data_IF_158521344810
#
_entry.id   IF_158521344810
#
_cell.length_a   1.000
_cell.length_b   1.000
_cell.length_c   1.000
_cell.angle_alpha   90.00
_cell.angle_beta   90.00
_cell.angle_gamma   90.00
#
_symmetry.space_group_name_H-M   'P 1'
#
loop_
_entity.id
_entity.type
_entity.pdbx_description
1 polymer ?
#
# COMPACT_ATOMS: atom_id res chain seq x y z
N UNK A 1 -20.27 -22.47 -59.33
CA UNK A 1 -21.26 -21.60 -58.66
C UNK A 1 -21.29 -21.59 -56.98
N UNK A 2 -20.11 -21.11 -55.72
CA UNK A 2 -19.18 -21.39 -54.74
C UNK A 2 -19.67 -20.28 -54.04
N UNK A 3 -20.92 -20.19 -52.96
CA UNK A 3 -20.90 -19.56 -52.51
C UNK A 3 -19.91 -18.38 -51.02
N UNK A 4 -19.63 -17.41 -51.60
CA UNK A 4 -19.24 -16.65 -50.11
C UNK A 4 -20.08 -16.24 -49.24
N UNK A 5 -19.47 -17.24 -48.26
CA UNK A 5 -19.57 -17.01 -46.60
C UNK A 5 -19.14 -15.67 -46.06
N UNK A 6 -20.03 -14.66 -46.19
CA UNK A 6 -19.57 -13.07 -45.46
C UNK A 6 -19.54 -13.99 -43.75
N UNK A 7 -18.29 -13.66 -43.26
CA UNK A 7 -18.14 -13.58 -41.98
C UNK A 7 -18.51 -12.05 -41.56
N UNK A 8 -19.67 -11.92 -40.41
CA UNK A 8 -20.38 -11.21 -40.05
C UNK A 8 -18.66 -9.81 -39.08
N UNK A 9 -18.58 -9.10 -38.63
CA UNK A 9 -17.39 -8.75 -37.86
C UNK A 9 -18.48 -8.87 -36.55
N UNK A 10 -17.29 -9.47 -35.39
CA UNK A 10 -16.99 -9.92 -34.64
C UNK A 10 -16.93 -8.20 -33.78
N UNK A 11 -18.66 -8.20 -32.85
CA UNK A 11 -18.70 -7.34 -31.90
C UNK A 11 -18.00 -7.59 -30.51
N UNK A 12 -16.99 -6.48 -30.33
CA UNK A 12 -15.99 -6.37 -29.69
C UNK A 12 -16.73 -6.59 -28.57
N UNK A 13 -16.76 -7.88 -27.70
CA UNK A 13 -17.48 -7.91 -25.92
C UNK A 13 -16.89 -7.02 -25.47
N UNK A 14 -17.57 -6.16 -24.95
CA UNK A 14 -17.06 -5.29 -23.47
C UNK A 14 -16.81 -6.12 -22.22
N UNK A 15 -15.55 -6.82 -22.39
CA UNK A 15 -15.45 -7.62 -21.30
C UNK A 15 -14.82 -6.63 -19.94
N UNK A 16 -15.82 -7.27 -19.29
CA UNK A 16 -15.61 -6.99 -17.56
C UNK A 16 -13.81 -6.79 -17.99
N UNK A 17 -13.30 -5.86 -17.07
CA UNK A 17 -12.16 -5.94 -16.35
C UNK A 17 -11.51 -7.34 -16.15
N UNK A 18 -10.26 -7.87 -16.61
CA UNK A 18 -9.51 -8.96 -16.46
C UNK A 18 -9.64 -9.51 -14.54
N UNK A 19 -10.36 -10.39 -13.61
CA UNK A 19 -10.65 -10.85 -12.66
C UNK A 19 -9.08 -11.22 -12.11
N UNK A 20 -8.45 -10.43 -10.87
CA UNK A 20 -7.19 -11.17 -10.52
C UNK A 20 -7.35 -12.75 -9.57
N UNK A 21 -6.57 -13.35 -10.34
CA UNK A 21 -6.95 -14.56 -9.32
C UNK A 21 -6.99 -14.47 -7.99
N UNK A 22 -7.71 -14.77 -7.17
CA UNK A 22 -8.18 -14.82 -5.45
C UNK A 22 -8.59 -13.41 -5.10
N UNK A 23 -9.21 -12.14 -5.47
CA UNK A 23 -9.70 -11.10 -5.34
C UNK A 23 -10.76 -11.53 -4.79
N UNK A 24 -11.86 -11.69 -3.22
CA UNK A 24 -12.38 -11.83 -2.81
C UNK A 24 -13.88 -10.29 -3.24
N UNK A 25 -14.63 -10.65 -4.06
CA UNK A 25 -15.16 -9.15 -3.83
C UNK A 25 -15.97 -8.65 -2.68
N UNK A 26 -16.02 -7.94 -1.83
CA UNK A 26 -16.52 -6.92 -1.09
C UNK A 26 -17.71 -6.47 -0.94
N UNK A 27 -18.92 -7.12 0.06
CA UNK A 27 -20.36 -6.29 -0.42
C UNK A 27 -20.55 -4.77 0.36
N UNK A 28 -20.86 -4.40 -0.71
CA UNK A 28 -20.76 -2.85 0.14
C UNK A 28 -22.45 -2.61 -0.29
N UNK A 29 -23.19 -2.15 0.80
CA UNK A 29 -24.43 -1.33 0.97
C UNK A 29 -24.42 0.14 0.45
N UNK A 30 -25.27 0.61 0.01
CA UNK A 30 -25.10 2.54 -0.39
C UNK A 30 -26.44 2.39 0.03
N UNK A 31 -26.79 3.98 0.34
CA UNK A 31 -27.84 4.47 0.36
C UNK A 31 -27.39 5.53 -0.88
N UNK A 32 -28.11 5.99 -1.94
CA UNK A 32 -28.12 6.83 -2.74
C UNK A 32 -29.54 7.57 -2.99
N UNK A 33 -29.33 9.21 -3.62
CA UNK A 33 -30.31 9.61 -3.57
C UNK A 33 -30.84 8.84 -4.77
N UNK A 34 -32.46 9.31 -5.19
CA UNK A 34 -32.86 8.66 -6.50
C UNK A 34 -32.61 9.18 -7.26
N UNK A 35 -32.43 10.21 -7.89
CA UNK A 35 -31.47 10.80 -9.06
C UNK A 35 -30.04 10.28 -9.12
N UNK A 36 -29.71 10.01 -8.71
CA UNK A 36 -28.24 9.24 -8.72
C UNK A 36 -28.25 7.89 -8.70
N UNK A 37 -29.35 6.89 -8.36
CA UNK A 37 -29.29 5.96 -8.25
C UNK A 37 -30.31 5.61 -10.34
N UNK A 38 -31.35 6.62 -10.04
CA UNK A 38 -31.54 6.58 -11.72
C UNK A 38 -30.33 6.74 -12.84
N UNK A 39 -29.47 7.93 -12.93
CA UNK A 39 -28.19 8.20 -13.48
C UNK A 39 -27.84 6.48 -13.55
N UNK A 40 -27.40 5.90 -12.19
CA UNK A 40 -26.37 4.67 -12.61
C UNK A 40 -27.20 3.60 -13.47
N UNK A 41 -28.48 3.20 -13.24
CA UNK A 41 -29.37 2.77 -14.24
C UNK A 41 -28.98 2.46 -15.75
N UNK A 42 -29.06 4.42 -16.28
CA UNK A 42 -28.79 4.39 -17.37
C UNK A 42 -27.87 3.87 -17.88
N UNK A 43 -26.77 4.46 -17.14
CA UNK A 43 -25.10 4.53 -17.47
C UNK A 43 -25.47 2.82 -17.14
N UNK A 44 -25.36 2.12 -16.64
CA UNK A 44 -25.71 0.43 -16.84
C UNK A 44 -26.33 0.05 -18.35
N UNK A 45 -27.46 0.29 -18.60
CA UNK A 45 -28.64 0.12 -20.24
C UNK A 45 -27.38 0.69 -20.83
N UNK A 46 -26.84 2.01 -20.97
CA UNK A 46 -26.08 2.31 -22.01
C UNK A 46 -24.58 1.73 -22.28
N UNK A 47 -23.87 1.60 -21.15
CA UNK A 47 -22.85 0.25 -21.02
C UNK A 47 -22.90 -1.13 -21.64
N UNK A 48 -24.93 -1.51 -21.29
CA UNK A 48 -24.75 -3.08 -21.29
C UNK A 48 -24.10 -3.91 -19.96
N UNK A 49 -24.36 -3.51 -19.05
CA UNK A 49 -23.21 -3.87 -17.89
C UNK A 49 -24.13 -3.86 -16.69
N UNK A 50 -23.95 -4.43 -15.63
CA UNK A 50 -24.68 -4.41 -14.57
C UNK A 50 -24.96 -3.66 -13.81
N UNK A 51 -25.01 -2.98 -12.62
CA UNK A 51 -25.29 -1.91 -11.39
C UNK A 51 -24.42 -1.94 -10.94
N UNK A 52 -23.96 -3.14 -10.45
CA UNK A 52 -22.80 -3.18 -9.64
C UNK A 52 -20.95 -2.99 -10.53
N UNK A 53 -21.07 -3.52 -11.69
CA UNK A 53 -20.04 -2.87 -13.13
C UNK A 53 -20.09 -1.69 -13.35
N UNK A 54 -21.35 -0.82 -13.41
CA UNK A 54 -21.31 0.50 -13.82
C UNK A 54 -20.48 1.16 -12.73
N UNK A 55 -21.21 1.13 -11.65
CA UNK A 55 -20.55 1.47 -10.09
C UNK A 55 -19.39 1.46 -9.80
N UNK A 56 -18.40 0.21 -10.52
CA UNK A 56 -17.27 -0.16 -10.17
C UNK A 56 -16.18 1.16 -11.62
N UNK A 57 -16.90 0.77 -12.66
CA UNK A 57 -16.54 1.98 -13.17
C UNK A 57 -16.22 3.62 -13.17
N UNK A 58 -17.66 3.96 -12.29
CA UNK A 58 -18.06 5.36 -11.96
C UNK A 58 -16.97 5.18 -11.06
N UNK A 59 -16.70 4.86 -10.05
CA UNK A 59 -16.02 4.58 -9.05
C UNK A 59 -14.21 4.94 -9.50
N UNK A 60 -14.02 3.97 -10.51
CA UNK A 60 -12.78 3.87 -11.10
C UNK A 60 -12.57 5.40 -12.18
N UNK A 61 -13.07 5.52 -12.67
CA UNK A 61 -13.59 7.30 -13.26
C UNK A 61 -13.09 7.90 -12.58
N UNK A 62 -14.10 8.22 -11.29
CA UNK A 62 -14.08 9.25 -10.22
C UNK A 62 -12.56 9.42 -9.18
N UNK A 63 -11.79 7.66 -9.45
CA UNK A 63 -10.54 7.97 -8.36
C UNK A 63 -9.50 8.06 -9.42
N UNK A 64 -9.87 7.97 -10.80
CA UNK A 64 -8.49 8.10 -11.35
C UNK A 64 -8.67 10.43 -12.40
N UNK A 65 -9.84 10.78 -11.75
CA UNK A 65 -9.65 12.08 -11.82
C UNK A 65 -9.56 13.14 -10.74
N UNK A 66 -9.34 12.47 -9.24
CA UNK A 66 -9.36 13.44 -8.60
C UNK A 66 -7.87 13.60 -8.28
N UNK A 67 -7.12 14.37 -8.11
CA UNK A 67 -5.30 14.73 -7.89
C UNK A 67 -5.53 15.08 -6.30
N UNK A 68 -4.81 13.83 -5.88
CA UNK A 68 -4.25 13.97 -4.47
C UNK A 68 -3.15 14.92 -4.14
N UNK A 69 -2.07 15.60 -5.02
CA UNK A 69 -1.05 16.10 -4.33
C UNK A 69 -1.06 17.73 -5.80
N UNK A 70 -0.40 18.52 -5.77
CA UNK A 70 -0.12 19.59 -6.92
C UNK A 70 0.43 19.32 -8.05
N UNK A 71 1.19 17.82 -8.06
CA UNK A 71 2.01 16.86 -8.87
C UNK A 71 1.39 16.05 -9.90
N UNK A 72 -0.34 15.99 -9.66
CA UNK A 72 -1.32 15.47 -10.34
C UNK A 72 -1.41 13.76 -10.39
N UNK A 73 -0.40 13.33 -8.84
CA UNK A 73 -1.06 11.93 -8.58
C UNK A 73 -2.26 11.68 -8.68
N UNK A 74 -2.91 10.64 -8.85
CA UNK A 74 -4.62 10.27 -8.84
C UNK A 74 -4.61 9.53 -7.66
N UNK A 75 -5.82 9.09 -6.95
CA UNK A 75 -6.28 7.86 -6.24
C UNK A 75 -5.81 6.27 -6.72
N UNK A 76 -5.87 6.72 -8.19
CA UNK A 76 -6.04 5.41 -9.20
C UNK A 76 -4.73 5.13 -9.05
N UNK A 77 -3.83 5.78 -9.44
CA UNK A 77 -2.33 5.68 -9.34
C UNK A 77 -1.48 5.00 -8.40
N UNK A 78 -2.11 5.32 -6.89
CA UNK A 78 -1.60 5.23 -5.46
C UNK A 78 -2.24 2.92 -5.53
N UNK A 79 -3.52 3.46 -6.01
CA UNK A 79 -4.12 1.96 -5.89
C UNK A 79 -3.47 1.09 -6.38
N UNK A 80 -2.78 1.63 -7.90
CA UNK A 80 -1.87 0.83 -8.70
C UNK A 80 -0.59 -0.27 -8.03
N UNK A 81 -0.31 0.88 -6.85
CA UNK A 81 0.97 0.06 -6.21
C UNK A 81 0.76 -1.00 -4.82
N UNK A 82 -0.57 -0.62 -5.04
CA UNK A 82 -1.03 -1.78 -3.81
C UNK A 82 -2.02 -2.91 -3.96
N UNK A 83 -1.35 -4.01 -3.13
CA UNK A 83 -1.56 -5.25 -3.03
C UNK A 83 -1.78 -5.82 -1.79
N UNK A 84 -3.00 -7.20 -1.86
CA UNK A 84 -3.54 -7.54 -0.44
C UNK A 84 -4.18 -6.66 -0.02
N UNK A 85 -4.21 -6.87 1.71
CA UNK A 85 -5.17 -5.99 2.15
C UNK A 85 -4.52 -4.17 2.62
N UNK A 86 -5.36 -3.36 1.94
CA UNK A 86 -5.73 -2.21 1.90
C UNK A 86 -4.86 -1.50 3.83
N UNK A 87 -4.82 -2.18 4.64
CA UNK A 87 -4.01 -1.32 6.10
C UNK A 87 -2.80 -2.50 6.34
N UNK A 88 -2.70 -3.31 5.47
CA UNK A 88 -1.34 -3.53 5.56
C UNK A 88 0.06 -2.79 5.92
N UNK A 89 0.54 -2.99 6.75
CA UNK A 89 1.79 -1.39 7.17
C UNK A 89 2.31 -1.26 5.53
N UNK A 90 2.60 -1.92 5.11
CA UNK A 90 3.14 -2.16 3.91
C UNK A 90 2.45 -0.68 2.57
N UNK A 91 1.21 -1.04 2.85
CA UNK A 91 0.09 -0.40 1.92
C UNK A 91 -0.01 0.94 2.87
N UNK A 92 -0.03 1.03 4.06
CA UNK A 92 0.11 2.43 4.67
C UNK A 92 1.35 3.44 4.32
N UNK A 93 2.65 2.55 4.16
CA UNK A 93 3.45 3.33 3.80
C UNK A 93 3.60 4.05 2.93
N UNK A 94 3.52 2.83 1.35
CA UNK A 94 3.20 3.20 0.43
C UNK A 94 2.27 4.59 0.13
N UNK A 95 1.28 4.72 0.57
CA UNK A 95 0.37 6.07 0.92
C UNK A 95 0.68 6.92 1.25
N UNK A 96 1.51 6.90 2.45
CA UNK A 96 2.12 7.59 3.36
C UNK A 96 3.80 8.57 2.10
N UNK A 97 4.27 7.97 2.03
CA UNK A 97 5.24 8.61 0.96
C UNK A 97 4.85 9.39 -0.06
N UNK A 98 3.51 9.23 -0.73
CA UNK A 98 3.28 10.21 -1.61
C UNK A 98 1.61 11.15 -1.43
N UNK A 99 1.34 10.95 -0.59
CA UNK A 99 -0.62 11.44 0.28
C UNK A 99 0.03 11.19 1.35
N UNK A 100 0.46 11.55 2.06
CA UNK A 100 0.57 11.52 4.16
C UNK A 100 -0.52 11.79 4.30
N UNK A 101 -1.67 12.80 3.97
CA UNK A 101 -2.84 13.78 4.75
C UNK A 101 -4.00 12.43 4.33
N UNK A 102 -3.41 11.58 3.46
CA UNK A 102 -5.04 10.41 3.38
C UNK A 102 -5.02 9.62 4.31
N UNK A 103 -4.03 9.30 5.29
CA UNK A 103 -3.86 8.27 6.59
C UNK A 103 -4.40 9.01 8.16
N UNK A 104 -5.23 8.11 8.37
CA UNK A 104 -4.80 8.87 9.93
C UNK A 104 -3.78 9.37 10.81
N UNK A 105 -4.19 9.99 11.77
CA UNK A 105 -2.88 10.85 12.49
C UNK A 105 -1.96 9.87 13.08
N UNK A 106 -3.06 8.53 13.28
CA UNK A 106 -1.62 7.48 13.94
C UNK A 106 -1.32 6.83 12.94
N UNK A 107 -1.76 6.64 11.78
CA UNK A 107 -0.59 5.74 10.90
C UNK A 107 0.20 6.73 10.33
N UNK A 108 -0.37 7.87 10.07
CA UNK A 108 0.87 8.79 9.47
C UNK A 108 1.84 9.27 10.09
N UNK A 109 1.63 9.23 11.90
CA UNK A 109 2.58 9.59 12.56
C UNK A 109 3.71 8.05 12.63
N UNK A 110 2.84 7.13 12.35
CA UNK A 110 3.31 5.68 12.89
C UNK A 110 4.84 5.24 11.35
N UNK A 111 4.08 5.81 10.49
CA UNK A 111 4.84 6.06 8.77
C UNK A 111 6.00 6.86 9.25
N UNK A 112 6.02 8.29 10.07
CA UNK A 112 7.03 9.27 9.74
C UNK A 112 8.24 8.59 11.04
N UNK A 113 7.82 7.79 12.42
CA UNK A 113 8.94 7.20 13.54
C UNK A 113 9.39 6.36 12.40
N UNK A 114 8.79 5.47 11.32
CA UNK A 114 10.18 4.42 10.64
C UNK A 114 10.41 4.96 9.75
N UNK A 115 10.44 6.33 8.84
CA UNK A 115 10.89 6.65 7.81
C UNK A 115 12.16 7.69 8.38
N UNK A 116 11.66 8.18 9.30
CA UNK A 116 12.80 9.07 9.75
C UNK A 116 13.98 8.24 10.97
N UNK A 117 13.75 7.28 11.34
CA UNK A 117 14.33 6.45 11.75
C UNK A 117 15.76 6.55 11.28
N UNK A 118 16.77 6.74 12.04
CA UNK A 118 17.91 6.73 11.60
C UNK A 118 19.15 6.00 10.62
N UNK A 119 18.70 4.76 11.52
CA UNK A 119 19.11 3.59 11.00
C UNK A 119 18.63 3.01 9.83
N UNK A 120 17.77 2.97 9.24
CA UNK A 120 17.25 2.88 7.93
C UNK A 120 18.24 2.99 6.77
N UNK A 121 18.62 4.56 6.86
CA UNK A 121 19.90 4.93 6.12
C UNK A 121 21.16 4.97 6.47
N UNK A 122 21.63 4.73 7.82
CA UNK A 122 22.93 4.19 8.03
C UNK A 122 22.75 2.57 7.45
N UNK A 123 22.39 1.88 7.84
CA UNK A 123 22.27 0.71 7.16
C UNK A 123 21.99 0.53 5.44
N UNK A 124 21.24 1.29 4.72
CA UNK A 124 21.55 1.24 3.30
C UNK A 124 23.28 2.13 3.33
N UNK A 125 23.27 2.83 3.86
CA UNK A 125 24.91 3.25 3.48
C UNK A 125 25.78 1.96 3.82
N UNK A 126 25.83 1.36 5.06
CA UNK A 126 27.17 0.39 4.91
C UNK A 126 26.60 -0.95 4.14
N UNK A 127 25.43 -1.05 3.65
CA UNK A 127 25.31 -1.99 2.57
C UNK A 127 25.54 -1.79 1.41
N UNK A 128 25.67 -0.37 0.75
CA UNK A 128 25.78 -0.02 -0.33
C UNK A 128 27.17 -0.12 -0.56
N UNK A 129 27.93 -0.30 0.56
CA UNK A 129 29.61 0.22 0.58
C UNK A 129 30.36 -1.58 0.35
N UNK A 130 29.10 -2.90 0.33
CA UNK A 130 29.68 -3.93 0.55
C UNK A 130 29.00 -4.78 -0.49
N UNK A 131 27.79 -4.29 -0.67
CA UNK A 131 26.80 -5.39 -2.12
C UNK A 131 26.78 -4.47 -3.12
N UNK A 132 26.10 -4.96 -4.27
CA UNK A 132 25.31 -4.36 -5.39
C UNK A 132 24.32 -3.70 -5.12
N UNK A 133 23.56 -2.63 -5.77
CA UNK A 133 22.66 -2.27 -5.22
C UNK A 133 21.10 -2.59 -5.23
N UNK A 134 20.80 -4.04 -6.05
CA UNK A 134 19.71 -4.66 -5.92
C UNK A 134 19.98 -5.64 -4.57
N UNK A 135 21.41 -5.99 -4.51
CA UNK A 135 21.28 -6.95 -3.09
C UNK A 135 21.44 -5.67 -1.85
N UNK A 136 21.80 -4.78 -2.43
CA UNK A 136 21.91 -3.76 -0.61
C UNK A 136 20.08 -3.45 -0.40
N UNK A 137 19.72 -3.50 -1.72
CA UNK A 137 18.35 -3.16 -0.95
C UNK A 137 17.49 -4.15 -0.93
N UNK A 138 18.13 -5.54 -1.47
CA UNK A 138 17.08 -6.47 -0.64
C UNK A 138 17.23 -6.64 0.71
N UNK A 139 18.57 -6.41 1.13
CA UNK A 139 19.45 -6.44 2.52
C UNK A 139 18.41 -5.54 3.47
N UNK A 140 18.39 -4.20 2.96
CA UNK A 140 17.20 -3.80 3.82
C UNK A 140 16.42 -3.22 3.71
N UNK A 141 15.80 -4.64 2.98
CA UNK A 141 14.40 -4.75 3.14
C UNK A 141 13.73 -6.05 4.11
N UNK A 142 15.10 -6.76 4.31
CA UNK A 142 14.89 -8.29 5.37
C UNK A 142 15.06 -7.91 6.64
N UNK A 143 16.29 -6.59 6.98
CA UNK A 143 16.83 -6.11 8.07
C UNK A 143 16.00 -5.25 8.50
N UNK A 144 15.40 -4.89 8.16
CA UNK A 144 14.50 -3.43 8.52
C UNK A 144 13.40 -3.53 8.41
N UNK A 145 13.17 -3.22 7.02
CA UNK A 145 11.42 -2.73 6.65
C UNK A 145 10.54 -3.79 6.51
N UNK A 146 10.89 -5.32 6.45
CA UNK A 146 9.95 -5.85 7.42
C UNK A 146 9.78 -6.46 8.57
N UNK A 147 10.81 -6.59 9.07
CA UNK A 147 10.32 -6.46 10.79
C UNK A 147 10.00 -4.99 11.75
N UNK A 148 9.97 -4.17 10.57
CA UNK A 148 9.41 -2.70 11.08
C UNK A 148 7.99 -3.00 10.89
N UNK A 149 7.31 -3.60 9.89
CA UNK A 149 5.83 -3.59 9.14
C UNK A 149 5.72 -4.58 10.08
N UNK A 150 6.50 -5.97 10.38
CA UNK A 150 5.92 -6.51 11.24
C UNK A 150 5.69 -6.77 12.82
N UNK A 151 6.21 -5.42 13.13
CA UNK A 151 6.16 -5.00 14.87
C UNK A 151 4.97 -3.90 14.32
N UNK A 152 4.29 -3.21 13.70
CA UNK A 152 3.35 -2.31 13.54
C UNK A 152 2.83 -1.71 14.34
N UNK A 153 1.74 -2.66 15.02
CA UNK A 153 1.11 -2.71 16.04
C UNK A 153 1.70 -2.18 17.73
N UNK A 154 2.81 -2.53 17.94
CA UNK A 154 4.00 -2.77 18.68
C UNK A 154 4.20 -1.20 18.48
N UNK A 155 4.73 -0.92 17.32
CA UNK A 155 5.21 0.71 17.31
C UNK A 155 4.08 1.57 17.05
N UNK A 156 3.17 1.59 16.36
CA UNK A 156 1.94 2.67 16.79
C UNK A 156 1.78 2.86 18.27
N UNK A 157 1.43 1.44 18.97
CA UNK A 157 1.50 2.37 20.68
C UNK A 157 1.90 2.67 21.17
N UNK A 158 3.76 2.49 20.95
CA UNK A 158 4.23 3.77 21.23
C UNK A 158 4.32 5.02 20.45
N UNK A 159 4.16 5.00 19.76
CA UNK A 159 4.05 6.43 18.43
C UNK A 159 2.73 7.07 19.75
N UNK A 160 1.64 6.71 19.88
CA UNK A 160 0.49 7.40 20.45
C UNK A 160 0.97 7.23 21.37
N UNK A 161 1.65 7.05 22.89
CA UNK A 161 2.37 7.18 23.93
C UNK A 161 2.72 8.40 23.94
N UNK A 162 3.89 8.37 22.96
CA UNK A 162 4.85 9.43 23.27
C UNK A 162 4.09 10.70 22.48
N UNK A 163 3.61 10.66 21.41
CA UNK A 163 2.76 11.88 21.02
C UNK A 163 1.47 12.50 21.76
N UNK A 164 1.15 11.75 22.36
CA UNK A 164 0.10 12.14 23.53
C UNK A 164 0.75 12.68 24.39
N UNK A 165 1.80 12.72 24.65
CA UNK A 165 2.71 13.66 25.60
C UNK A 165 3.11 14.58 25.50
N UNK A 166 3.17 15.02 23.72
CA UNK A 166 3.55 16.21 23.13
C UNK A 166 4.91 15.79 22.61
N UNK A 167 5.68 14.46 22.66
CA UNK A 167 6.47 13.71 21.79
C UNK A 167 6.88 14.21 20.65
N UNK A 168 7.51 13.69 20.06
CA UNK A 168 7.71 13.59 18.40
C UNK A 168 7.94 12.23 17.90
N UNK A 169 7.42 11.92 16.68
CA UNK A 169 7.48 10.16 16.67
C UNK A 169 9.25 9.96 16.31
N UNK A 170 10.00 10.55 15.94
CA UNK A 170 11.58 10.23 16.33
C UNK A 170 12.35 9.86 17.68
N UNK A 171 11.01 9.73 19.03
CA UNK A 171 11.25 9.26 20.33
C UNK A 171 11.13 8.53 20.65
N UNK A 172 10.35 7.38 19.04
CA UNK A 172 10.07 6.04 19.55
C UNK A 172 11.41 5.03 19.52
N UNK A 173 11.08 4.37 20.50
CA UNK A 173 13.01 3.88 20.39
C UNK A 173 12.50 2.22 19.55
N UNK A 174 12.77 2.87 17.60
CA UNK A 174 12.26 1.59 17.17
C UNK A 174 13.36 0.10 17.27
N UNK A 175 14.99 0.42 17.36
CA UNK A 175 15.64 -0.63 17.86
C UNK A 175 15.54 -1.29 18.68
N UNK A 176 15.09 -0.90 19.77
CA UNK A 176 14.71 -1.53 21.01
C UNK A 176 13.18 -2.67 20.30
N UNK A 177 12.55 -1.80 19.97
CA UNK A 177 11.18 -2.76 19.47
C UNK A 177 11.51 -3.72 18.15
N UNK A 178 12.45 -3.25 17.42
CA UNK A 178 13.03 -4.30 16.84
C UNK A 178 13.84 -5.50 17.54
N UNK A 179 14.24 -5.09 18.58
CA UNK A 179 15.31 -6.13 19.50
C UNK A 179 16.78 -6.15 18.90
N UNK A 180 17.20 -4.78 18.24
CA UNK A 180 18.45 -4.92 17.80
C UNK A 180 19.60 -4.50 18.69
N UNK A 181 20.52 -4.87 19.28
CA UNK A 181 21.48 -4.60 20.51
C UNK A 181 22.00 -2.67 20.06
N UNK A 182 22.02 -2.14 21.04
CA UNK A 182 22.61 -0.42 21.05
C UNK A 182 24.10 -0.67 20.53
N UNK A 183 24.86 -1.44 21.52
CA UNK A 183 26.18 -1.70 21.34
C UNK A 183 26.86 -2.41 20.23
N UNK A 184 27.64 -1.82 19.40
CA UNK A 184 28.21 -2.68 18.18
C UNK A 184 28.09 -2.08 17.06
N UNK A 185 28.96 -2.52 15.88
CA UNK A 185 28.66 -1.92 14.47
C UNK A 185 27.00 -2.17 14.46
N UNK A 186 26.54 -1.55 13.50
CA UNK A 186 24.82 -1.32 12.88
C UNK A 186 24.73 -2.72 12.42
N UNK A 187 25.51 -3.18 11.11
CA UNK A 187 24.84 -3.79 10.72
C UNK A 187 25.00 -5.44 10.84
N UNK A 188 25.73 -5.62 11.97
CA UNK A 188 26.04 -6.62 12.24
C UNK A 188 24.68 -6.83 13.36
N UNK A 189 25.13 -6.37 14.46
CA UNK A 189 23.43 -5.82 15.31
C UNK A 189 22.40 -6.10 14.49
N UNK A 190 21.65 -5.39 13.69
CA UNK A 190 20.68 -5.99 12.69
C UNK A 190 20.77 -7.26 12.26
N UNK A 191 22.18 -8.06 11.79
CA UNK A 191 21.98 -8.94 11.13
C UNK A 191 22.09 -10.36 12.38
N UNK A 192 22.44 -10.05 13.63
CA UNK A 192 22.35 -10.60 14.50
C UNK A 192 20.43 -10.56 14.94
N UNK A 193 20.10 -9.35 14.80
CA UNK A 193 18.76 -9.89 15.80
C UNK A 193 17.73 -9.82 14.41
N UNK A 194 18.15 -10.23 13.11
CA UNK A 194 17.76 -10.97 11.92
C UNK A 194 17.54 -12.59 12.18
N UNK A 195 18.46 -13.13 12.42
CA UNK A 195 19.03 -14.71 12.98
C UNK A 195 18.07 -14.90 14.21
N UNK A 196 18.36 -13.66 15.44
CA UNK A 196 17.25 -14.31 16.60
C UNK A 196 15.86 -14.58 16.00
N UNK A 197 15.19 -13.60 15.63
CA UNK A 197 13.95 -13.40 15.07
C UNK A 197 13.52 -14.95 14.28
N UNK A 198 14.93 -15.22 13.27
CA UNK A 198 14.50 -16.23 12.43
C UNK A 198 14.30 -18.25 13.12
N UNK A 199 15.17 -17.76 14.19
CA UNK A 199 15.80 -19.01 15.47
C UNK A 199 14.18 -19.34 16.16
N UNK A 200 13.71 -17.59 16.54
CA UNK A 200 12.23 -18.06 17.79
C UNK A 200 10.77 -18.58 16.66
N UNK A 201 10.89 -17.73 15.07
CA UNK A 201 9.63 -18.09 14.15
C UNK A 201 9.55 -20.03 13.55
N UNK A 202 11.18 -20.30 14.24
CA UNK A 202 11.47 -21.72 13.65
C UNK A 202 10.81 -23.15 14.80
#
# INVERSE_FOLDING_TARGET
>A
MSSENSKAPQRSRGGRPPRVEGEKLKRVNLSLRPSLLYGLELLAKAQHRSLSQSMEWALQVGLNSFSVDNEGLTIGDMLAGISGDPNEPRNLFHVFMSAPTLLSFEDAMTCEAIWTFPDASALEGDLARSLPLDEAHNALQTLYWEPAFASWEQIQKEVIAVTSRGGKPSHVPIREILGVESKGQLLAAYQKAAAARAAAGA
#
